data_IF_115596300715
#
_entry.id   IF_115596300715
#
_cell.length_a   1.000
_cell.length_b   1.000
_cell.length_c   1.000
_cell.angle_alpha   90.00
_cell.angle_beta   90.00
_cell.angle_gamma   90.00
#
_symmetry.space_group_name_H-M   'P 1'
#
loop_
_entity.id
_entity.type
_entity.pdbx_description
1 polymer ?
#
# COMPACT_ATOMS: atom_id res chain seq x y z
N UNK A 1 -16.84 4.09 9.34
CA UNK A 1 -15.15 4.55 8.86
C UNK A 1 -14.48 3.97 7.88
N UNK A 2 -14.33 2.32 7.67
CA UNK A 2 -14.01 1.70 6.56
C UNK A 2 -14.76 2.04 5.24
N UNK A 3 -15.90 2.17 5.58
CA UNK A 3 -17.06 2.89 4.72
C UNK A 3 -16.80 4.28 4.05
N UNK A 4 -16.18 4.91 4.78
CA UNK A 4 -15.49 6.52 4.63
C UNK A 4 -14.80 6.13 3.42
N UNK A 5 -13.36 5.24 3.62
CA UNK A 5 -12.67 5.08 2.59
C UNK A 5 -13.44 4.63 0.90
N UNK A 6 -14.06 3.61 1.56
CA UNK A 6 -14.93 3.03 0.51
C UNK A 6 -15.50 4.21 -0.34
N UNK A 7 -15.93 5.13 0.34
CA UNK A 7 -16.64 6.28 -0.26
C UNK A 7 -15.47 7.28 -1.19
N UNK A 8 -14.60 7.40 -0.10
CA UNK A 8 -13.37 8.24 -0.95
C UNK A 8 -13.16 7.47 -1.90
N UNK A 9 -12.90 5.96 -2.06
CA UNK A 9 -12.72 5.27 -3.30
C UNK A 9 -13.76 5.10 -4.13
N UNK A 10 -14.87 5.29 -3.69
CA UNK A 10 -15.87 5.57 -4.82
C UNK A 10 -16.01 6.76 -5.51
N UNK A 11 -15.95 7.59 -4.89
CA UNK A 11 -16.18 9.06 -5.68
C UNK A 11 -14.92 9.42 -6.49
N UNK A 12 -13.68 8.79 -5.91
CA UNK A 12 -11.83 8.95 -6.41
C UNK A 12 -11.94 8.22 -7.50
N UNK A 13 -12.57 6.98 -8.12
CA UNK A 13 -12.34 5.97 -8.94
C UNK A 13 -10.67 5.70 -8.95
N UNK A 14 -9.92 5.35 -8.23
CA UNK A 14 -8.19 6.22 -8.11
C UNK A 14 -7.75 5.43 -9.32
N UNK A 15 -8.03 6.22 -10.47
CA UNK A 15 -7.18 6.19 -11.23
C UNK A 15 -5.77 7.40 -11.87
N UNK A 16 -4.55 6.14 -12.04
CA UNK A 16 -3.45 6.52 -12.64
C UNK A 16 -2.93 5.55 -13.52
N UNK A 17 -2.96 5.76 -14.97
CA UNK A 17 -1.97 5.04 -15.56
C UNK A 17 -1.54 6.55 -16.08
N UNK A 18 0.00 6.75 -16.13
CA UNK A 18 0.61 7.62 -17.11
C UNK A 18 1.26 6.57 -18.03
N UNK A 19 1.33 6.67 -19.35
CA UNK A 19 2.26 6.23 -20.32
C UNK A 19 3.52 6.77 -20.18
N UNK A 20 4.18 5.99 -19.56
CA UNK A 20 5.83 6.57 -20.02
C UNK A 20 6.36 6.45 -21.13
N UNK A 21 5.74 6.86 -22.02
CA UNK A 21 6.19 7.07 -23.62
C UNK A 21 7.32 8.16 -23.71
N UNK A 22 8.30 7.55 -24.42
CA UNK A 22 9.90 8.15 -24.47
C UNK A 22 9.31 9.03 -25.86
N UNK A 23 9.47 10.57 -25.42
CA UNK A 23 9.16 11.26 -26.35
C UNK A 23 10.67 11.18 -27.14
N UNK A 24 11.07 10.57 -28.58
CA UNK A 24 12.03 10.65 -29.34
C UNK A 24 10.88 11.57 -30.33
N UNK A 25 12.01 13.18 -30.60
CA UNK A 25 11.35 13.83 -31.71
C UNK A 25 11.78 13.44 -33.23
N UNK A 26 11.13 13.22 -33.84
CA UNK A 26 11.28 13.68 -35.64
C UNK A 26 9.76 14.03 -36.45
N UNK A 27 10.06 15.21 -36.37
CA UNK A 27 9.11 16.00 -37.09
C UNK A 27 9.23 15.50 -38.80
N UNK A 28 8.07 15.24 -39.45
CA UNK A 28 7.43 14.87 -40.53
C UNK A 28 5.69 16.02 -40.60
N UNK A 29 6.04 16.97 -41.11
CA UNK A 29 4.58 17.27 -41.85
C UNK A 29 4.18 16.65 -42.73
N UNK A 30 3.19 16.54 -42.77
CA UNK A 30 2.14 15.91 -43.60
C UNK A 30 0.74 16.38 -43.42
N UNK A 31 -0.28 17.08 -43.98
CA UNK A 31 -1.36 17.40 -43.41
C UNK A 31 -2.51 15.89 -43.92
N UNK A 32 -3.47 15.88 -42.92
CA UNK A 32 -4.33 14.56 -43.12
C UNK A 32 -5.16 15.12 -42.03
N UNK A 33 -6.83 14.99 -42.73
CA UNK A 33 -7.44 15.01 -42.09
C UNK A 33 -7.62 14.64 -40.95
N UNK A 34 -8.00 15.74 -39.82
CA UNK A 34 -8.35 15.20 -38.52
C UNK A 34 -9.76 14.50 -38.37
N UNK A 35 -9.94 13.49 -37.62
CA UNK A 35 -10.84 12.77 -37.59
C UNK A 35 -10.52 12.71 -36.09
N UNK A 36 -11.42 13.83 -35.43
CA UNK A 36 -11.77 13.77 -33.72
C UNK A 36 -11.98 12.36 -33.08
N UNK A 37 -10.76 11.48 -32.98
CA UNK A 37 -10.34 10.24 -32.00
C UNK A 37 -9.74 10.91 -31.57
N UNK A 38 -10.61 11.89 -30.06
CA UNK A 38 -9.79 12.07 -28.84
C UNK A 38 -11.15 11.35 -27.73
N UNK A 39 -11.51 10.03 -28.45
CA UNK A 39 -11.80 9.63 -26.47
C UNK A 39 -10.97 9.26 -26.10
N UNK A 40 -10.44 10.04 -24.38
CA UNK A 40 -9.66 9.53 -23.50
C UNK A 40 -10.60 8.50 -22.84
N UNK A 41 -10.26 7.16 -23.52
CA UNK A 41 -10.05 5.88 -23.44
C UNK A 41 -9.25 5.86 -22.08
N UNK A 42 -9.35 5.74 -21.05
CA UNK A 42 -8.53 5.55 -19.36
C UNK A 42 -8.74 3.87 -20.18
N UNK A 43 -7.51 3.48 -21.34
CA UNK A 43 -7.45 2.27 -20.98
C UNK A 43 -7.42 0.93 -20.33
N UNK A 44 -8.70 0.39 -19.52
CA UNK A 44 -8.59 -0.71 -18.46
C UNK A 44 -7.13 -1.69 -18.78
N UNK A 45 -6.38 -2.18 -18.60
CA UNK A 45 -6.39 -3.75 -19.01
C UNK A 45 -7.72 -4.49 -18.48
N UNK A 46 -7.78 -5.19 -19.12
CA UNK A 46 -9.16 -6.75 -19.30
C UNK A 46 -8.41 -7.77 -20.11
N UNK A 47 -9.63 -8.42 -20.25
CA UNK A 47 -9.95 -9.64 -21.31
C UNK A 47 -9.22 -9.48 -22.73
N UNK A 48 -9.55 -8.41 -23.37
CA UNK A 48 -9.03 -8.38 -24.56
C UNK A 48 -7.63 -7.81 -24.93
N UNK A 49 -6.73 -7.15 -23.59
CA UNK A 49 -5.84 -6.95 -23.63
C UNK A 49 -4.76 -7.99 -23.12
N UNK A 50 -5.51 -9.34 -22.65
CA UNK A 50 -4.57 -10.49 -22.48
C UNK A 50 -5.18 -11.54 -23.84
N UNK A 51 -5.68 -11.00 -24.18
CA UNK A 51 -6.30 -12.20 -25.40
C UNK A 51 -5.34 -11.38 -26.59
N UNK A 52 -5.58 -10.20 -26.84
CA UNK A 52 -4.47 -9.30 -28.07
C UNK A 52 -2.58 -9.61 -27.91
N UNK A 53 -2.45 -10.53 -26.64
CA UNK A 53 -1.02 -10.94 -26.27
C UNK A 53 -0.58 -10.06 -25.20
N UNK A 54 -1.10 -9.14 -24.49
CA UNK A 54 -0.61 -8.81 -23.72
C UNK A 54 -0.12 -9.80 -22.12
N UNK A 55 0.75 -10.81 -22.47
CA UNK A 55 1.49 -11.32 -21.54
C UNK A 55 2.24 -10.80 -19.91
N UNK A 56 1.96 -10.90 -18.90
CA UNK A 56 2.69 -10.11 -17.69
C UNK A 56 4.45 -11.04 -17.89
N UNK A 57 4.12 -11.98 -17.93
CA UNK A 57 5.67 -13.42 -17.81
C UNK A 57 6.59 -12.63 -19.00
N UNK A 58 5.86 -12.31 -19.98
CA UNK A 58 6.86 -11.66 -21.15
C UNK A 58 7.44 -10.77 -20.98
N UNK A 59 7.37 -9.39 -19.75
CA UNK A 59 7.48 -8.24 -19.64
C UNK A 59 8.94 -8.90 -18.15
N UNK A 60 8.43 -10.09 -17.28
CA UNK A 60 9.75 -10.26 -15.94
C UNK A 60 10.96 -10.57 -16.65
N UNK A 61 11.66 -10.09 -16.13
CA UNK A 61 13.06 -10.06 -15.62
C UNK A 61 13.56 -10.61 -14.48
N UNK A 62 15.13 -11.11 -14.40
CA UNK A 62 15.16 -12.01 -13.14
C UNK A 62 15.14 -10.48 -11.67
N UNK A 63 15.34 -9.26 -12.29
CA UNK A 63 15.05 -8.32 -10.92
C UNK A 63 13.53 -8.03 -10.68
N UNK A 64 12.88 -8.84 -11.20
CA UNK A 64 11.23 -8.11 -11.40
C UNK A 64 10.80 -9.09 -10.14
N UNK A 65 11.23 -8.42 -8.69
CA UNK A 65 10.83 -9.23 -7.24
C UNK A 65 10.38 -8.01 -6.83
N UNK A 66 9.65 -8.34 -5.32
CA UNK A 66 8.85 -7.49 -4.70
C UNK A 66 9.85 -7.94 -3.18
N UNK A 67 10.63 -6.73 -2.72
CA UNK A 67 11.68 -6.90 -2.06
C UNK A 67 10.91 -6.20 -0.41
N UNK A 68 10.65 -6.80 0.67
CA UNK A 68 9.97 -6.16 1.78
C UNK A 68 10.98 -5.85 2.45
N UNK A 69 11.38 -4.37 3.05
CA UNK A 69 12.50 -4.16 3.90
C UNK A 69 11.18 -4.03 5.46
N UNK A 70 11.80 -4.67 6.62
CA UNK A 70 10.91 -5.21 7.61
C UNK A 70 12.22 -4.83 9.09
N UNK A 71 11.88 -3.98 10.00
CA UNK A 71 12.35 -3.77 10.77
C UNK A 71 12.15 -3.39 12.35
N UNK A 72 12.57 -3.13 12.95
CA UNK A 72 12.06 -2.46 14.17
C UNK A 72 11.80 -0.71 13.83
N UNK A 73 11.26 0.20 15.32
CA UNK A 73 11.13 1.49 14.73
C UNK A 73 12.66 2.12 14.96
N UNK A 74 12.07 3.31 14.21
CA UNK A 74 13.63 4.01 14.28
C UNK A 74 15.35 3.40 13.78
N UNK A 75 14.98 2.27 12.95
CA UNK A 75 16.04 1.66 12.58
C UNK A 75 16.99 2.24 11.57
N UNK A 76 16.14 3.37 10.83
CA UNK A 76 17.00 3.84 9.47
C UNK A 76 16.30 3.22 8.06
N UNK A 77 14.99 2.45 8.70
CA UNK A 77 15.09 1.21 6.77
C UNK A 77 14.43 1.93 5.82
N UNK A 78 14.05 3.51 6.09
CA UNK A 78 13.75 3.72 4.28
C UNK A 78 14.80 4.59 3.67
N UNK A 79 15.98 5.35 4.66
CA UNK A 79 17.47 5.29 4.04
C UNK A 79 18.00 4.13 3.45
N UNK A 80 17.59 2.97 4.32
CA UNK A 80 18.16 1.56 3.47
C UNK A 80 17.57 1.15 1.45
N UNK A 81 16.31 1.08 2.52
CA UNK A 81 15.10 1.18 1.10
C UNK A 81 15.62 2.03 -0.16
N UNK A 82 15.62 3.26 0.46
CA UNK A 82 16.10 3.89 -1.28
C UNK A 82 17.55 3.78 -1.39
N UNK A 83 18.28 3.36 -0.97
CA UNK A 83 19.77 3.17 -1.73
C UNK A 83 19.80 1.89 -1.80
N UNK A 84 18.68 0.65 -1.21
CA UNK A 84 18.88 -0.69 -2.33
C UNK A 84 17.99 -0.31 -3.44
N UNK A 85 17.11 0.14 -3.61
CA UNK A 85 16.22 0.44 -4.65
C UNK A 85 17.20 1.49 -5.84
N UNK A 86 17.81 2.46 -5.82
CA UNK A 86 18.50 3.28 -6.52
C UNK A 86 20.13 2.29 -6.87
N UNK A 87 20.53 1.37 -6.30
CA UNK A 87 21.66 0.05 -6.69
C UNK A 87 20.89 -1.01 -7.05
N UNK A 88 19.64 -1.08 -6.93
CA UNK A 88 19.09 -2.56 -8.07
C UNK A 88 18.27 -2.23 -9.48
N UNK A 89 18.61 -0.69 -9.21
CA UNK A 89 17.15 0.48 -10.32
C UNK A 89 15.45 -0.36 -10.08
N UNK A 90 15.22 -1.06 -8.84
CA UNK A 90 14.10 -1.00 -8.70
C UNK A 90 13.19 0.40 -8.17
N UNK A 91 11.94 -0.18 -8.30
CA UNK A 91 11.04 1.64 -7.22
C UNK A 91 11.00 1.25 -6.33
N UNK A 92 11.16 2.60 -5.45
CA UNK A 92 11.11 2.38 -4.07
C UNK A 92 9.48 3.05 -3.87
N UNK A 93 9.13 2.23 -3.00
CA UNK A 93 7.65 2.89 -2.33
C UNK A 93 8.05 2.94 -0.91
N UNK A 94 7.91 4.60 -0.41
CA UNK A 94 7.93 4.74 1.11
C UNK A 94 6.86 4.30 2.09
N UNK A 95 7.11 3.88 3.66
CA UNK A 95 6.21 3.31 4.54
C UNK A 95 4.74 4.49 4.36
N UNK A 96 3.61 3.81 4.23
CA UNK A 96 2.39 4.76 3.85
C UNK A 96 1.83 4.85 5.22
N UNK A 97 1.20 6.37 5.07
CA UNK A 97 0.86 7.33 5.92
C UNK A 97 -0.74 7.15 6.50
N UNK A 98 -0.91 7.62 7.17
CA UNK A 98 -2.73 7.88 7.15
C UNK A 98 -3.13 8.98 6.15
N UNK A 99 -2.50 9.28 5.24
CA UNK A 99 -2.70 9.94 4.46
C UNK A 99 -2.34 9.47 2.97
N UNK A 100 -2.64 8.39 2.83
CA UNK A 100 -1.22 7.94 1.69
C UNK A 100 -2.68 7.43 0.32
N UNK A 101 -3.86 7.40 0.77
CA UNK A 101 -4.91 7.62 -0.07
C UNK A 101 -5.05 9.46 -0.70
N UNK A 102 -4.75 10.08 0.06
CA UNK A 102 -4.45 11.81 -0.41
C UNK A 102 -3.32 11.73 -1.48
N UNK A 103 -2.42 10.96 -1.48
CA UNK A 103 -1.36 10.83 -2.21
C UNK A 103 -1.69 10.30 -3.41
N UNK A 104 -1.64 8.55 -3.18
CA UNK A 104 -2.31 8.25 -4.05
C UNK A 104 -3.18 9.15 -5.22
N UNK A 105 -4.40 9.82 -4.56
CA UNK A 105 -5.48 10.57 -5.73
C UNK A 105 -5.11 11.88 -5.72
N UNK A 106 -3.48 12.36 -5.70
CA UNK A 106 -2.99 13.56 -6.06
C UNK A 106 -3.64 14.66 -5.42
N UNK A 107 -4.03 14.68 -4.61
CA UNK A 107 -4.58 15.73 -3.56
C UNK A 107 -3.44 16.97 -3.54
N UNK A 108 -3.62 18.40 -4.14
CA UNK A 108 -2.64 19.27 -3.52
C UNK A 108 -2.37 19.81 -2.36
N UNK A 109 -3.92 19.08 -0.53
CA UNK A 109 -3.60 19.13 0.67
C UNK A 109 -3.64 18.10 0.86
N UNK A 110 -3.41 17.47 1.82
CA UNK A 110 -4.07 16.42 2.93
C UNK A 110 -5.36 16.25 3.36
N UNK A 111 -6.15 15.81 2.76
CA UNK A 111 -7.71 15.73 3.32
C UNK A 111 -7.73 16.20 5.03
N UNK A 112 -8.76 16.55 5.69
CA UNK A 112 -9.25 16.37 7.23
C UNK A 112 -8.63 14.73 7.52
N UNK A 113 -8.30 14.88 8.96
CA UNK A 113 -8.28 13.58 9.94
C UNK A 113 -9.86 12.91 10.04
N UNK A 114 -10.48 13.35 9.62
CA UNK A 114 -12.12 13.41 9.74
C UNK A 114 -12.34 12.29 8.17
N UNK A 115 -11.90 12.70 7.50
CA UNK A 115 -11.76 12.30 6.12
C UNK A 115 -10.76 10.49 6.60
N UNK A 116 -9.47 11.17 6.78
CA UNK A 116 -8.50 9.91 6.71
C UNK A 116 -9.07 9.09 7.71
N UNK A 117 -9.98 8.41 8.15
CA UNK A 117 -9.79 7.51 9.51
C UNK A 117 -9.82 7.85 10.27
N UNK A 118 -10.60 8.56 11.08
CA UNK A 118 -10.37 9.75 12.26
C UNK A 118 -9.50 9.32 13.01
N UNK A 119 -8.41 8.85 12.45
CA UNK A 119 -7.49 8.41 13.38
C UNK A 119 -6.07 9.61 13.84
N UNK A 120 -5.25 8.80 14.70
CA UNK A 120 -4.19 10.29 14.90
C UNK A 120 -2.93 9.48 15.52
N UNK A 121 -1.94 9.24 15.00
CA UNK A 121 -1.14 8.33 15.90
C UNK A 121 -0.55 9.21 16.82
N UNK A 122 -0.68 10.95 17.08
CA UNK A 122 0.04 11.38 18.11
C UNK A 122 -0.88 11.22 19.31
N UNK A 123 -1.99 11.47 19.05
CA UNK A 123 -3.58 10.60 20.32
C UNK A 123 -3.10 9.22 20.68
N UNK A 124 -2.87 8.39 19.43
CA UNK A 124 -2.23 6.93 20.35
C UNK A 124 -0.63 7.46 20.89
N UNK A 125 0.03 7.83 20.86
CA UNK A 125 0.86 8.08 21.48
C UNK A 125 0.78 9.04 22.67
N UNK A 126 0.22 9.88 22.42
CA UNK A 126 -0.23 10.46 24.17
C UNK A 126 -0.95 9.72 25.28
N UNK A 127 -2.04 9.40 24.96
CA UNK A 127 -3.05 7.88 25.48
C UNK A 127 -3.37 6.60 24.55
N UNK A 128 -2.75 5.81 24.35
CA UNK A 128 -3.12 4.52 23.55
C UNK A 128 -4.26 3.83 24.75
N UNK A 129 -4.46 3.86 25.83
CA UNK A 129 -5.39 3.07 26.60
C UNK A 129 -6.88 4.26 26.20
N UNK A 130 -6.87 5.68 25.89
CA UNK A 130 -8.12 5.98 25.38
C UNK A 130 -9.57 5.26 25.08
N UNK A 131 -10.66 5.43 25.90
CA UNK A 131 -11.96 4.87 25.09
C UNK A 131 -12.46 5.17 24.20
N UNK A 132 -11.69 6.03 23.12
CA UNK A 132 -12.29 6.86 21.74
C UNK A 132 -12.31 5.25 20.90
N UNK A 133 -11.66 4.72 20.99
CA UNK A 133 -11.13 3.42 20.61
C UNK A 133 -9.78 3.83 19.37
N UNK A 134 -9.38 4.87 19.68
CA UNK A 134 -8.21 5.65 18.25
C UNK A 134 -7.12 4.41 17.95
N UNK A 135 -6.47 3.86 19.38
CA UNK A 135 -5.59 2.73 19.13
C UNK A 135 -5.75 1.73 17.99
N UNK A 136 -6.77 0.93 18.28
CA UNK A 136 -7.77 -0.12 17.50
C UNK A 136 -7.90 0.54 15.75
N UNK A 137 -8.73 1.97 15.91
CA UNK A 137 -8.64 2.39 14.39
C UNK A 137 -7.86 2.98 13.85
N UNK A 138 -6.73 3.36 13.91
CA UNK A 138 -5.41 3.75 13.60
C UNK A 138 -5.22 2.50 12.84
N UNK A 139 -5.13 1.60 13.72
CA UNK A 139 -4.29 0.09 13.51
C UNK A 139 -4.92 -0.49 12.20
N UNK A 140 -6.78 -0.65 12.12
CA UNK A 140 -7.04 -0.92 11.22
C UNK A 140 -7.07 0.08 9.57
N UNK A 141 -7.04 1.26 10.22
CA UNK A 141 -6.63 2.10 9.34
C UNK A 141 -4.83 1.85 8.39
N UNK A 142 -4.30 1.57 8.93
CA UNK A 142 -2.37 1.56 8.57
C UNK A 142 -2.81 0.08 8.22
N UNK A 143 -3.26 -0.77 8.75
CA UNK A 143 -3.28 -1.99 7.66
C UNK A 143 -3.96 -1.90 6.20
N UNK A 144 -5.04 -1.27 5.99
CA UNK A 144 -6.05 -0.96 4.95
C UNK A 144 -4.87 -0.14 3.97
N UNK A 145 -4.13 0.91 4.82
CA UNK A 145 -2.92 1.55 3.57
C UNK A 145 -1.86 0.62 2.95
N UNK A 146 -1.44 0.02 4.06
CA UNK A 146 -0.53 -1.35 3.55
C UNK A 146 -1.12 -1.82 2.78
N UNK A 147 -2.47 -2.45 2.43
CA UNK A 147 -2.63 -3.24 1.98
C UNK A 147 -2.99 -2.67 0.37
N UNK A 148 -3.35 -1.36 0.51
CA UNK A 148 -3.23 -0.67 -1.11
C UNK A 148 -2.08 -0.68 -1.50
N UNK A 149 -1.17 -0.22 -0.96
CA UNK A 149 0.23 0.59 -1.18
C UNK A 149 0.18 -0.61 -1.61
N UNK A 150 0.87 -1.89 -0.91
CA UNK A 150 0.73 -3.70 -1.61
C UNK A 150 0.11 -3.92 -2.93
N UNK A 151 -0.98 -3.53 -3.27
CA UNK A 151 -1.62 -3.54 -4.42
C UNK A 151 -1.24 -2.69 -5.57
N UNK A 152 -0.64 -1.62 -5.32
CA UNK A 152 0.18 -0.60 -6.25
C UNK A 152 1.28 -1.16 -6.52
N UNK A 153 2.13 -1.45 -5.21
CA UNK A 153 3.31 -2.61 -5.66
C UNK A 153 2.78 -3.89 -6.76
N UNK A 154 1.86 -4.57 -6.80
CA UNK A 154 1.84 -5.65 -7.36
C UNK A 154 1.55 -5.34 -9.21
N UNK A 155 0.82 -4.20 -9.06
CA UNK A 155 0.19 -3.48 -10.29
C UNK A 155 1.55 -3.19 -10.93
N UNK A 156 1.98 -2.38 -10.36
CA UNK A 156 3.39 -1.72 -10.74
C UNK A 156 4.89 -2.89 -11.56
N UNK A 157 4.42 -4.14 -10.84
CA UNK A 157 5.40 -5.21 -11.48
C UNK A 157 4.68 -5.55 -12.43
N UNK A 158 3.07 -5.88 -12.10
CA UNK A 158 2.84 -7.16 -13.55
C UNK A 158 2.46 -6.04 -14.30
N UNK A 159 2.39 -5.07 -14.66
CA UNK A 159 2.59 -3.42 -15.64
C UNK A 159 3.60 -3.44 -16.10
N UNK A 160 4.76 -3.12 -15.05
CA UNK A 160 5.68 -2.97 -15.98
C UNK A 160 7.02 -3.82 -15.98
N UNK A 161 7.11 -4.74 -15.05
CA UNK A 161 7.90 -5.80 -15.17
C UNK A 161 8.93 -5.14 -14.17
N UNK A 162 9.07 -4.19 -13.73
CA UNK A 162 9.74 -3.53 -12.58
C UNK A 162 10.13 -4.09 -11.47
N UNK A 163 10.55 -4.51 -10.64
CA UNK A 163 10.94 -4.44 -9.43
C UNK A 163 10.46 -3.32 -7.80
N UNK A 164 9.86 -4.30 -6.59
CA UNK A 164 9.47 -2.91 -6.19
C UNK A 164 10.06 -3.32 -4.77
N UNK A 165 10.56 -2.30 -4.07
CA UNK A 165 11.12 -2.20 -2.88
C UNK A 165 10.34 -1.43 -1.92
N UNK A 166 9.30 -2.15 -1.12
CA UNK A 166 8.65 -1.80 0.12
C UNK A 166 9.31 -1.52 1.46
N UNK A 167 8.79 -0.41 2.18
CA UNK A 167 8.65 -0.52 3.88
C UNK A 167 7.75 -0.64 4.59
N UNK A 168 8.13 -2.11 4.74
CA UNK A 168 6.84 -3.10 5.48
C UNK A 168 5.92 -3.30 4.85
N UNK A 169 5.70 -4.94 4.69
CA UNK A 169 4.44 -5.41 3.75
C UNK A 169 3.17 -5.17 4.97
N UNK A 170 1.57 -5.44 4.24
CA UNK A 170 0.70 -5.67 5.16
C UNK A 170 0.60 -7.36 5.89
N UNK A 171 1.67 -8.15 5.71
CA UNK A 171 1.99 -9.55 6.23
C UNK A 171 2.72 -9.35 7.70
N UNK A 172 3.51 -8.05 7.68
CA UNK A 172 4.31 -7.81 9.17
C UNK A 172 3.43 -6.73 9.64
N UNK A 173 2.15 -6.54 9.80
CA UNK A 173 1.47 -5.36 10.07
C UNK A 173 1.13 -6.67 11.88
N UNK A 174 0.90 -7.85 11.67
CA UNK A 174 0.27 -8.33 12.89
C UNK A 174 1.04 -8.16 14.11
N UNK A 175 2.72 -8.03 13.81
CA UNK A 175 3.44 -7.70 15.17
C UNK A 175 2.93 -6.75 15.73
N UNK A 176 2.41 -5.33 15.34
CA UNK A 176 2.01 -4.77 15.62
C UNK A 176 0.79 -4.46 16.97
N UNK A 177 -0.15 -5.71 15.92
CA UNK A 177 -1.66 -5.79 16.76
C UNK A 177 -1.12 -6.76 18.30
N UNK A 178 0.03 -7.53 17.48
CA UNK A 178 -0.07 -8.67 18.67
C UNK A 178 0.79 -7.55 20.11
N UNK A 179 1.81 -6.46 19.63
CA UNK A 179 2.45 -5.75 20.54
C UNK A 179 1.07 -4.74 21.41
N UNK A 180 0.38 -4.08 20.44
CA UNK A 180 -0.57 -3.54 21.49
C UNK A 180 -1.77 -4.74 22.29
N UNK A 181 -1.92 -5.53 21.72
CA UNK A 181 -2.58 -6.73 22.54
C UNK A 181 -1.84 -6.96 24.13
N UNK A 182 -0.56 -6.95 23.82
CA UNK A 182 0.16 -7.58 25.31
C UNK A 182 0.36 -6.48 26.25
N UNK A 183 0.52 -5.36 25.82
CA UNK A 183 0.17 -4.05 26.37
C UNK A 183 -1.11 -3.49 26.78
N UNK A 184 -1.90 -4.29 26.48
CA UNK A 184 -3.45 -4.20 26.63
C UNK A 184 -4.34 -2.51 26.62
N UNK A 185 -3.44 -2.30 25.23
CA UNK A 185 -4.49 -0.97 24.55
C UNK A 185 -5.68 -1.30 24.18
N UNK A 186 -5.50 -2.63 23.37
CA UNK A 186 -7.02 -3.18 22.66
C UNK A 186 -7.37 -4.53 23.29
N UNK A 187 -8.70 -4.83 22.70
CA UNK A 187 -9.74 -6.05 23.30
C UNK A 187 -9.64 -7.16 22.58
N UNK A 188 -9.28 -8.40 22.89
CA UNK A 188 -9.40 -9.68 22.41
C UNK A 188 -10.52 -9.85 21.28
N UNK A 189 -11.64 -9.08 21.64
CA UNK A 189 -12.57 -9.16 20.19
C UNK A 189 -12.06 -8.20 18.68
N UNK A 190 -11.34 -6.89 18.98
CA UNK A 190 -10.67 -6.48 18.03
C UNK A 190 -9.21 -7.31 17.52
N UNK A 191 -8.93 -8.14 18.11
CA UNK A 191 -7.42 -8.92 17.92
C UNK A 191 -8.60 -9.88 16.50
N UNK A 192 -9.82 -10.78 17.26
CA UNK A 192 -10.62 -11.48 16.53
C UNK A 192 -10.94 -10.45 14.86
N UNK A 193 -11.71 -9.53 15.30
CA UNK A 193 -11.86 -8.61 13.98
C UNK A 193 -11.15 -8.67 13.16
N UNK A 194 -9.36 -8.51 13.43
CA UNK A 194 -8.41 -8.17 12.50
C UNK A 194 -8.36 -9.45 11.94
N UNK A 195 -7.76 -10.72 12.61
CA UNK A 195 -7.85 -11.82 11.87
C UNK A 195 -8.67 -12.24 11.18
N UNK A 196 -10.18 -11.87 11.22
CA UNK A 196 -11.04 -12.37 10.20
C UNK A 196 -10.70 -11.46 8.82
N UNK A 197 -10.21 -10.23 9.09
CA UNK A 197 -9.93 -9.45 8.14
C UNK A 197 -8.79 -9.46 7.25
N UNK A 198 -7.61 -10.05 7.57
CA UNK A 198 -6.50 -10.41 7.17
C UNK A 198 -6.56 -11.80 6.59
N UNK A 199 -7.33 -12.77 7.10
CA UNK A 199 -7.86 -14.21 6.52
C UNK A 199 -8.80 -13.40 5.30
N UNK A 200 -9.43 -13.42 5.17
CA UNK A 200 -9.85 -12.50 3.95
C UNK A 200 -9.17 -11.93 2.92
N UNK A 201 -8.28 -10.83 3.49
CA UNK A 201 -7.53 -9.93 2.19
C UNK A 201 -6.31 -10.38 2.02
N UNK A 202 -5.28 -11.18 3.13
CA UNK A 202 -4.27 -11.54 2.49
C UNK A 202 -3.78 -12.70 1.63
N UNK A 203 -5.16 -13.43 1.75
CA UNK A 203 -5.12 -14.92 0.82
C UNK A 203 -5.12 -14.83 -0.84
N UNK A 204 -5.85 -13.35 -0.90
CA UNK A 204 -6.06 -12.89 -2.49
C UNK A 204 -4.80 -12.66 -2.80
N UNK A 205 -3.35 -12.46 -1.97
CA UNK A 205 -2.23 -11.69 -2.43
C UNK A 205 -1.52 -12.76 -2.42
N UNK A 206 -0.38 -12.62 -3.02
CA UNK A 206 1.13 -13.74 -3.16
C UNK A 206 2.09 -13.26 -2.23
N UNK A 207 2.76 -13.33 -1.32
CA UNK A 207 3.88 -12.80 -0.11
C UNK A 207 4.89 -12.44 -1.01
N UNK A 208 5.97 -11.44 -0.35
CA UNK A 208 6.87 -10.65 -0.95
C UNK A 208 7.96 -11.66 -1.21
N UNK A 209 8.45 -11.40 -2.39
CA UNK A 209 9.58 -12.70 -2.54
C UNK A 209 11.04 -12.65 -1.81
N UNK A 210 11.36 -11.66 -1.21
CA UNK A 210 12.38 -11.53 -0.37
C UNK A 210 11.58 -10.24 1.08
N UNK A 211 12.24 -11.43 2.45
CA UNK A 211 11.99 -10.09 3.42
C UNK A 211 13.44 -9.54 4.23
N UNK A 212 13.93 -8.56 3.88
CA UNK A 212 14.86 -8.17 4.66
C UNK A 212 14.64 -7.66 5.70
N UNK A 213 15.01 -8.36 7.10
CA UNK A 213 14.83 -8.02 8.56
C UNK A 213 15.65 -7.07 8.67
N UNK A 214 15.56 -5.74 9.75
CA UNK A 214 17.04 -5.01 10.13
C UNK A 214 16.99 -4.83 11.60
N UNK A 215 17.47 -6.15 12.37
CA UNK A 215 17.28 -6.03 13.55
C UNK A 215 18.42 -4.96 14.48
N UNK A 216 17.23 -4.81 15.02
CA UNK A 216 17.89 -3.68 16.53
C UNK A 216 17.36 -3.94 17.64
N UNK A 217 18.50 -3.64 18.46
CA UNK A 217 18.23 -4.41 20.25
C UNK A 217 17.23 -3.18 20.81
N UNK A 218 16.39 -3.76 21.74
CA UNK A 218 15.24 -2.86 22.04
C UNK A 218 16.39 -1.78 22.96
N UNK A 219 16.92 -1.81 23.71
CA UNK A 219 18.10 -0.59 24.03
C UNK A 219 18.16 0.47 23.54
N UNK A 220 19.00 0.17 22.21
CA UNK A 220 19.11 0.91 21.00
C UNK A 220 17.43 2.02 19.99
N UNK A 221 16.86 0.86 19.84
CA UNK A 221 16.09 1.12 19.55
C UNK A 221 15.00 2.46 20.13
N UNK A 222 14.67 2.17 22.06
CA UNK A 222 14.70 3.28 22.86
C UNK A 222 15.04 4.62 23.39
N UNK A 223 16.64 4.59 22.63
CA UNK A 223 17.83 5.58 22.86
C UNK A 223 17.67 6.06 20.98
N UNK A 224 17.16 5.94 20.57
CA UNK A 224 16.98 6.39 19.03
C UNK A 224 15.55 7.50 19.09
N UNK A 225 14.12 6.50 19.87
CA UNK A 225 12.99 7.12 20.22
C UNK A 225 13.17 8.20 20.65
N UNK A 226 13.93 7.82 21.80
CA UNK A 226 13.88 9.22 23.05
C UNK A 226 14.85 10.49 21.81
N UNK A 227 15.51 10.12 21.15
CA UNK A 227 16.16 11.02 19.97
C UNK A 227 15.52 12.05 19.22
N UNK A 228 14.67 10.98 18.98
CA UNK A 228 13.71 11.55 18.03
C UNK A 228 12.03 12.28 18.25
N UNK A 229 12.48 12.41 19.67
CA UNK A 229 11.05 12.69 20.42
C UNK A 229 9.67 11.67 21.04
N UNK A 230 9.78 10.97 20.40
CA UNK A 230 9.05 9.76 19.84
C UNK A 230 8.63 8.73 21.88
N UNK A 231 7.79 8.80 22.85
CA UNK A 231 7.90 8.73 23.64
C UNK A 231 7.77 6.88 23.97
N UNK A 232 7.10 6.31 23.42
CA UNK A 232 6.51 5.09 23.19
C UNK A 232 7.66 4.12 22.46
N UNK A 233 7.94 3.00 23.34
CA UNK A 233 8.41 1.69 23.38
C UNK A 233 7.78 0.72 23.42
N UNK A 234 7.94 -0.16 22.18
CA UNK A 234 7.28 -1.40 21.75
C UNK A 234 8.30 -2.50 21.58
N UNK A 235 8.31 -3.75 22.74
CA UNK A 235 9.29 -4.98 21.99
C UNK A 235 7.73 -5.72 21.19
N UNK A 236 8.90 -5.97 20.19
CA UNK A 236 8.85 -6.76 19.06
C UNK A 236 9.08 -8.31 19.16
N UNK A 237 8.47 -9.18 19.44
CA UNK A 237 8.74 -10.65 18.82
C UNK A 237 9.36 -10.35 17.76
N UNK A 238 9.81 -11.49 17.38
CA UNK A 238 11.03 -11.76 16.31
C UNK A 238 10.27 -12.09 15.27
N UNK A 239 10.02 -11.15 14.38
CA UNK A 239 9.35 -11.32 12.62
C UNK A 239 9.97 -12.98 12.13
N UNK A 240 11.19 -12.84 12.29
CA UNK A 240 11.56 -14.12 11.23
C UNK A 240 11.11 -15.38 11.00
N UNK A 241 10.34 -16.06 12.69
CA UNK A 241 9.97 -17.05 12.11
C UNK A 241 8.61 -17.05 11.06
N UNK A 242 7.50 -15.90 11.21
CA UNK A 242 6.68 -15.95 10.13
C UNK A 242 6.56 -16.13 8.96
N UNK A 243 7.51 -15.28 8.33
CA UNK A 243 7.87 -15.45 6.91
C UNK A 243 8.93 -16.86 6.61
N UNK A 244 9.56 -17.35 7.40
CA UNK A 244 10.57 -18.77 6.91
C UNK A 244 9.97 -19.61 5.93
N UNK A 245 8.48 -20.39 5.90
CA UNK A 245 8.21 -20.79 5.25
C UNK A 245 7.58 -20.29 3.66
N UNK A 246 7.41 -19.39 3.57
CA UNK A 246 6.35 -18.87 2.18
C UNK A 246 7.18 -17.89 1.64
N UNK A 247 8.19 -16.98 1.71
CA UNK A 247 9.09 -16.18 1.64
C UNK A 247 10.73 -16.28 1.94
N UNK A 248 11.66 -15.99 0.68
CA UNK A 248 13.36 -16.17 1.85
C UNK A 248 13.34 -14.64 2.81
N UNK A 249 14.48 -14.95 3.79
CA UNK A 249 14.28 -14.05 4.55
C UNK A 249 15.80 -13.97 4.58
N UNK A 250 16.24 -12.48 4.81
CA UNK A 250 17.18 -12.01 5.10
C UNK A 250 17.34 -11.05 6.53
N UNK A 251 18.21 -11.51 7.56
CA UNK A 251 18.31 -10.86 8.25
C UNK A 251 19.60 -10.00 8.74
N UNK A 252 19.65 -9.00 8.70
CA UNK A 252 20.93 -8.34 9.29
C UNK A 252 21.22 -7.35 10.53
N UNK A 253 22.15 -7.17 11.09
CA UNK A 253 22.22 -6.30 12.46
C UNK A 253 22.16 -5.07 11.90
N UNK A 254 21.59 -3.73 12.84
CA UNK A 254 21.88 -1.92 12.31
C UNK A 254 23.66 -1.97 11.61
N UNK A 255 24.32 -2.84 11.86
CA UNK A 255 25.98 -2.30 11.70
C UNK A 255 26.00 -2.83 10.04
N UNK A 256 25.30 -4.43 9.81
CA UNK A 256 25.64 -4.74 8.48
C UNK A 256 24.91 -4.36 7.71
N UNK A 257 23.24 -3.98 8.11
CA UNK A 257 22.80 -3.38 7.12
C UNK A 257 23.07 -2.14 6.93
N UNK A 258 23.98 -0.94 7.13
CA UNK A 258 24.50 -0.12 6.39
C UNK A 258 25.55 -0.46 5.52
N UNK A 259 25.95 -1.91 5.37
CA UNK A 259 26.64 -2.05 3.95
C UNK A 259 25.70 -2.16 3.22
N UNK A 260 25.31 -1.63 1.95
CA UNK A 260 24.71 -1.40 0.99
C UNK A 260 24.89 -2.93 -0.01
N UNK A 261 26.11 -2.63 -0.16
CA UNK A 261 27.27 -3.59 -1.52
C UNK A 261 27.09 -4.82 -0.99
N UNK A 262 27.38 -5.10 0.08
CA UNK A 262 27.17 -6.91 1.22
C UNK A 262 25.39 -6.86 0.67
N UNK A 263 24.94 -6.26 1.46
CA UNK A 263 23.29 -6.46 1.44
C UNK A 263 22.76 -7.01 -0.39
N UNK A 264 23.48 -5.99 -1.71
CA UNK A 264 22.88 -6.34 -2.83
C UNK A 264 23.81 -7.75 -3.03
N UNK A 265 24.71 -7.93 -2.74
CA UNK A 265 25.58 -9.11 -3.12
C UNK A 265 24.69 -10.57 -3.18
N UNK A 266 24.93 -10.29 -0.92
CA UNK A 266 23.75 -11.43 -0.84
C UNK A 266 22.32 -11.53 -1.30
N UNK A 267 21.58 -10.29 -2.25
CA UNK A 267 20.10 -10.71 -2.62
C UNK A 267 20.50 -11.26 -4.38
N UNK A 268 21.80 -11.21 -4.98
CA UNK A 268 21.64 -11.88 -5.79
C UNK A 268 22.48 -13.09 -5.98
N UNK A 269 23.01 -13.70 -4.95
CA UNK A 269 23.75 -15.16 -4.89
C UNK A 269 22.42 -15.83 -4.35
N UNK A 270 21.35 -14.97 -3.89
CA UNK A 270 19.96 -16.07 -3.19
C UNK A 270 19.12 -16.54 -4.79
N UNK A 271 19.12 -17.83 -4.49
CA UNK A 271 18.32 -18.78 -5.41
C UNK A 271 16.91 -18.80 -4.52
N UNK A 272 16.02 -18.16 -5.27
CA UNK A 272 14.15 -17.88 -4.90
C UNK A 272 13.29 -19.44 -5.30
N UNK A 273 13.67 -20.29 -4.73
CA UNK A 273 13.51 -21.71 -4.56
C UNK A 273 11.70 -21.59 -3.72
N UNK A 274 11.40 -20.73 -2.92
CA UNK A 274 10.49 -20.91 -2.09
C UNK A 274 9.55 -19.95 -2.64
N UNK A 275 8.21 -20.27 -2.28
CA UNK A 275 7.13 -19.48 -2.10
C UNK A 275 5.79 -19.54 -3.42
N UNK A 276 4.83 -19.11 -2.96
CA UNK A 276 3.96 -19.54 -4.27
C UNK A 276 3.93 -19.30 -5.64
N UNK A 277 5.13 -17.75 -5.59
CA UNK A 277 5.26 -17.26 -7.18
C UNK A 277 5.92 -18.37 -8.45
N UNK A 278 6.16 -19.63 -8.01
CA UNK A 278 7.04 -20.71 -8.76
C UNK A 278 5.73 -21.37 -9.68
N UNK A 279 4.70 -21.35 -9.18
CA UNK A 279 3.88 -22.05 -9.32
C UNK A 279 3.01 -21.45 -10.24
N UNK A 280 2.64 -19.96 -10.54
CA UNK A 280 2.14 -19.05 -11.23
C UNK A 280 2.13 -18.97 -12.81
N UNK A 281 0.70 -18.94 -13.43
CA UNK A 281 0.52 -19.04 -14.85
C UNK A 281 0.05 -17.82 -15.17
N UNK A 282 0.20 -17.57 -16.40
CA UNK A 282 -0.22 -16.20 -16.94
C UNK A 282 -1.35 -16.02 -17.00
N UNK A 283 -2.30 -16.95 -16.60
CA UNK A 283 -4.11 -17.05 -16.21
C UNK A 283 -3.88 -16.31 -14.75
N UNK A 284 -2.96 -16.85 -14.12
CA UNK A 284 -3.72 -16.38 -12.58
C UNK A 284 -2.81 -14.81 -12.27
N UNK A 285 -2.16 -14.81 -13.10
CA UNK A 285 -1.46 -13.14 -12.81
C UNK A 285 -2.17 -12.45 -13.59
N UNK A 286 -3.01 -13.08 -14.65
CA UNK A 286 -4.29 -12.37 -15.41
C UNK A 286 -5.03 -11.65 -14.23
N UNK A 287 -5.34 -12.36 -13.26
CA UNK A 287 -6.94 -12.17 -12.43
C UNK A 287 -6.12 -11.42 -11.21
N UNK A 288 -4.86 -11.82 -10.62
CA UNK A 288 -4.15 -11.04 -9.89
C UNK A 288 -4.39 -9.48 -10.14
N UNK A 289 -3.72 -9.21 -11.30
CA UNK A 289 -3.89 -7.53 -11.79
C UNK A 289 -5.55 -7.08 -12.11
N UNK A 290 -6.06 -7.98 -12.92
CA UNK A 290 -7.50 -7.14 -12.62
C UNK A 290 -8.11 -7.12 -11.39
N UNK A 291 -7.54 -7.78 -10.12
CA UNK A 291 -7.60 -7.41 -8.50
C UNK A 291 -7.23 -6.36 -8.05
N UNK A 292 -5.69 -6.03 -8.39
CA UNK A 292 -4.94 -5.20 -7.92
C UNK A 292 -5.50 -4.18 -8.59
N UNK A 293 -5.89 -4.35 -10.23
CA UNK A 293 -6.45 -2.53 -10.93
C UNK A 293 -7.73 -2.19 -10.20
N UNK A 294 -8.32 -2.51 -9.13
CA UNK A 294 -9.73 -2.31 -8.59
C UNK A 294 -9.51 -2.30 -7.58
N UNK A 295 -9.13 -1.39 -7.11
CA UNK A 295 -8.32 -0.75 -5.65
C UNK A 295 -10.18 -0.72 -4.68
N UNK A 296 -10.90 -0.48 -5.05
CA UNK A 296 -12.04 -0.49 -4.33
C UNK A 296 -12.82 -1.84 -4.13
N UNK A 297 -12.48 -2.75 -4.98
CA UNK A 297 -12.95 -4.34 -4.32
C UNK A 297 -11.83 -4.66 -3.60
N UNK A 298 -10.43 -3.93 -3.63
CA UNK A 298 -9.42 -4.56 -2.36
C UNK A 298 -9.95 -3.60 -0.82
N UNK A 299 -10.16 -2.41 -0.92
CA UNK A 299 -11.00 -1.90 0.01
C UNK A 299 -11.95 -2.32 0.37
N UNK A 300 -12.71 -3.02 0.08
CA UNK A 300 -14.07 -3.61 0.28
C UNK A 300 -13.88 -4.94 1.20
N UNK A 301 -12.59 -5.58 0.98
CA UNK A 301 -12.44 -6.79 1.64
C UNK A 301 -11.77 -6.76 3.39
N UNK A 302 -11.52 -5.42 3.56
CA UNK A 302 -11.24 -4.85 4.55
C UNK A 302 -12.28 -4.83 5.38
N UNK A 303 -13.35 -4.24 4.37
CA UNK A 303 -15.01 -4.16 5.35
C UNK A 303 -15.63 -5.21 5.70
N UNK A 304 -15.46 -5.59 7.04
CA UNK A 304 -16.17 -6.93 6.96
C UNK A 304 -17.69 -6.45 8.27
N UNK A 305 -18.47 -7.00 7.88
CA UNK A 305 -19.74 -6.88 8.62
C UNK A 305 -20.03 -6.84 9.99
N UNK A 306 -19.10 -6.83 11.01
CA UNK A 306 -18.84 -7.59 11.99
C UNK A 306 -18.73 -5.84 13.01
N UNK A 307 -20.14 -5.51 13.86
CA UNK A 307 -19.88 -4.49 15.00
C UNK A 307 -18.99 -4.26 16.26
N UNK A 308 -18.11 -3.33 15.81
CA UNK A 308 -17.24 -3.44 17.08
C UNK A 308 -17.07 -1.81 17.67
N UNK A 309 -17.23 -1.46 18.33
CA UNK A 309 -17.66 -0.03 19.19
C UNK A 309 -16.33 1.11 18.55
N UNK A 310 -15.29 0.27 18.18
CA UNK A 310 -13.91 1.25 17.75
C UNK A 310 -14.11 1.27 16.79
N UNK A 311 -14.47 0.72 15.51
CA UNK A 311 -14.42 1.00 14.02
C UNK A 311 -16.42 1.36 13.50
N UNK A 312 -16.80 0.55 14.16
CA UNK A 312 -18.52 1.25 13.50
C UNK A 312 -18.83 2.86 13.46
N UNK A 313 -19.15 3.41 13.18
CA UNK A 313 -19.39 4.77 12.82
C UNK A 313 -21.20 4.60 12.84
N UNK A 314 -21.91 5.55 13.54
CA UNK A 314 -23.22 5.54 13.56
C UNK A 314 -23.82 5.94 12.12
N UNK A 315 -24.76 6.03 11.61
CA UNK A 315 -25.41 5.71 10.72
C UNK A 315 -25.73 7.57 10.19
N UNK A 316 -26.04 8.40 11.36
CA UNK A 316 -26.09 9.73 11.00
C UNK A 316 -24.64 10.36 10.92
N UNK A 317 -23.70 9.92 11.62
CA UNK A 317 -22.14 10.42 11.70
C UNK A 317 -21.58 10.26 10.06
N UNK A 318 -21.86 8.94 10.10
CA UNK A 318 -21.47 8.26 8.57
C UNK A 318 -22.01 9.27 7.46
N UNK A 319 -23.63 9.50 7.38
CA UNK A 319 -24.28 10.59 6.25
C UNK A 319 -23.74 11.97 6.51
N UNK A 320 -23.49 12.38 7.68
CA UNK A 320 -22.70 13.91 7.45
C UNK A 320 -21.56 13.89 7.46
N UNK A 321 -20.83 12.51 7.55
CA UNK A 321 -19.38 12.69 6.74
C UNK A 321 -19.33 12.84 5.28
N UNK A 322 -20.39 11.93 5.12
CA UNK A 322 -20.49 11.18 3.31
C UNK A 322 -20.70 12.94 2.01
N UNK A 323 -21.90 13.04 3.00
CA UNK A 323 -21.96 14.99 2.62
C UNK A 323 -20.47 16.34 2.28
N UNK A 324 -20.26 15.72 3.69
CA UNK A 324 -19.19 16.80 4.06
C UNK A 324 -18.10 16.30 2.69
N UNK A 325 -17.82 15.22 2.84
CA UNK A 325 -16.66 14.24 1.84
C UNK A 325 -17.15 15.34 0.38
N UNK A 326 -18.19 15.00 0.20
CA UNK A 326 -19.10 15.30 -1.37
C UNK A 326 -19.41 17.23 -1.63
N UNK A 327 -19.15 17.54 -0.79
CA UNK A 327 -19.39 19.17 -0.81
C UNK A 327 -17.54 19.58 -1.17
N UNK A 328 -16.39 19.13 -0.87
CA UNK A 328 -15.18 19.00 -1.34
C UNK A 328 -15.11 19.27 -2.78
N UNK A 329 -14.43 20.50 -3.41
CA UNK A 329 -14.26 20.76 -4.41
C UNK A 329 -13.17 19.23 -5.05
N UNK A 330 -13.91 19.00 -6.12
CA UNK A 330 -13.56 18.01 -7.05
C UNK A 330 -13.72 16.72 -6.71
N UNK A 331 -14.70 16.71 -5.61
CA UNK A 331 -14.84 15.52 -4.91
C UNK A 331 -16.54 14.80 -4.88
N UNK A 332 -17.52 15.70 -5.69
CA UNK A 332 -18.89 15.94 -5.93
C UNK A 332 -18.79 14.21 -6.84
N UNK A 333 -18.42 13.99 -8.31
CA UNK A 333 -18.52 13.72 -9.49
C UNK A 333 -16.83 13.18 -9.71
N UNK A 334 -17.06 12.16 -10.23
CA UNK A 334 -15.90 10.95 -10.53
C UNK A 334 -15.04 11.99 -11.17
N UNK A 335 -13.50 11.50 -11.19
CA UNK A 335 -12.43 12.75 -12.06
C UNK A 335 -12.73 12.62 -13.39
N UNK A 336 -12.47 13.81 -13.60
CA UNK A 336 -12.70 14.70 -15.24
C UNK A 336 -14.03 15.08 -15.27
N UNK A 337 -15.27 14.58 -14.55
CA UNK A 337 -16.40 15.47 -14.32
C UNK A 337 -16.62 16.64 -13.38
N UNK A 338 -16.20 16.84 -12.89
CA UNK A 338 -15.90 18.24 -11.58
C UNK A 338 -15.54 19.46 -12.10
N UNK A 339 -16.70 20.34 -12.61
CA UNK A 339 -16.54 21.86 -13.07
C UNK A 339 -15.97 22.37 -12.12
N UNK A 340 -16.10 22.66 -11.04
CA UNK A 340 -15.42 23.46 -9.54
C UNK A 340 -14.09 23.45 -10.28
N UNK A 341 -13.38 22.48 -10.51
CA UNK A 341 -11.89 22.14 -10.67
C UNK A 341 -11.61 22.32 -12.22
N UNK A 342 -12.40 22.63 -13.01
CA UNK A 342 -11.91 23.06 -14.38
C UNK A 342 -12.17 21.95 -15.55
N UNK A 343 -12.89 21.01 -15.07
CA UNK A 343 -12.79 19.87 -16.16
C UNK A 343 -13.58 20.53 -17.57
N UNK A 344 -13.15 20.25 -18.71
CA UNK A 344 -13.39 20.96 -19.55
C UNK A 344 -14.07 19.43 -20.48
N UNK A 345 -15.04 19.57 -21.25
CA UNK A 345 -15.66 18.87 -22.24
C UNK A 345 -16.59 17.32 -21.43
N UNK A 346 -17.07 17.86 -20.19
CA UNK A 346 -18.13 17.19 -19.47
C UNK A 346 -18.92 16.62 -20.05
N UNK A 347 -19.79 17.08 -21.11
CA UNK A 347 -20.97 16.64 -21.65
C UNK A 347 -20.35 15.78 -22.88
N UNK A 348 -19.01 15.62 -23.08
CA UNK A 348 -18.99 14.67 -24.36
C UNK A 348 -17.90 13.57 -23.73
N UNK A 349 -17.79 12.98 -22.13
CA UNK A 349 -16.84 11.69 -21.98
C UNK A 349 -17.76 11.60 -21.51
#
# INVERSE_FOLDING_TARGET
MILILQLIMTVHAVRQHQPICRKNNRMFYTLKAQIHTSAVSNLRYGWWAYALGERTTSRFKENSKIISIDGNLACGKGALAQKLSDKLGMLYMPEPDIHYVDKMTKEKVPLDKAFNGNCSLEKFYLEPKASDGNSYRLQCWMYLMRLLQYSDAVEHLLSTGQGVILERSPFSDIVFLEAMFKEGFIRKQCVDHYNEVKGVSICEFLPPHLVVYVDLPAEEVQKNLKASGKVFSFSFKNLYLIFSEEAEVLAYDATQAQDIERVVEDIEYLKFEKGPWLEQDDVTFHHIRMLVEDKQRIANMTCIPRYLPEVTVGAHEFDAAYYAFKSLPGKKYAEGYNEDVGDKGIWLK
#
